data_IF_027463614508
#
_entry.id   IF_027463614508
#
_cell.length_a   1.000
_cell.length_b   1.000
_cell.length_c   1.000
_cell.angle_alpha   90.00
_cell.angle_beta   90.00
_cell.angle_gamma   90.00
#
_symmetry.space_group_name_H-M   'P 1'
#
loop_
_entity.id
_entity.type
_entity.pdbx_description
1 polymer ?
#
# COMPACT_ATOMS: atom_id res chain seq x y z
N UNK A 1 -5.56 5.09 6.76
CA UNK A 1 -5.71 4.64 5.93
C UNK A 1 -7.09 5.44 5.16
N UNK A 2 -7.10 5.32 3.76
CA UNK A 2 -8.02 5.48 2.81
C UNK A 2 -8.23 4.10 1.76
N UNK A 3 -10.06 4.23 1.78
CA UNK A 3 -10.27 3.43 1.05
C UNK A 3 -11.62 4.05 0.42
N UNK A 4 -11.16 3.58 -0.71
CA UNK A 4 -12.25 4.11 -2.24
C UNK A 4 -12.09 3.94 -3.27
N UNK A 5 -12.52 5.02 -4.71
CA UNK A 5 -12.04 4.64 -5.81
C UNK A 5 -10.81 5.08 -6.13
N UNK A 6 -10.16 4.84 -7.33
CA UNK A 6 -9.04 5.07 -7.49
C UNK A 6 -9.33 6.55 -8.29
N UNK A 7 -8.23 7.72 -8.58
CA UNK A 7 -8.55 8.90 -9.41
C UNK A 7 -8.25 8.66 -10.69
N UNK A 8 -7.86 7.31 -11.19
CA UNK A 8 -7.22 6.92 -12.14
C UNK A 8 -8.29 6.57 -13.32
N UNK A 9 -9.24 5.33 -12.49
CA UNK A 9 -10.46 4.90 -13.18
C UNK A 9 -11.06 4.43 -12.78
N UNK A 10 -11.16 5.26 -11.36
CA UNK A 10 -12.63 4.66 -10.31
C UNK A 10 -12.54 3.24 -9.62
N UNK A 11 -11.61 2.40 -9.96
CA UNK A 11 -11.48 0.90 -8.90
C UNK A 11 -11.54 1.26 -7.52
N UNK A 12 -11.85 0.02 -7.08
CA UNK A 12 -11.37 0.33 -5.25
C UNK A 12 -10.16 -0.04 -5.10
N UNK A 13 -9.69 1.09 -4.04
CA UNK A 13 -8.26 1.06 -4.10
C UNK A 13 -8.28 0.79 -2.81
N UNK A 14 -7.09 0.90 -1.73
CA UNK A 14 -6.84 1.03 -0.36
C UNK A 14 -5.43 1.99 -0.34
N UNK A 15 -5.19 2.85 0.49
CA UNK A 15 -4.16 3.49 0.57
C UNK A 15 -3.79 3.44 2.18
N UNK A 16 -2.24 2.98 2.22
CA UNK A 16 -2.06 2.40 3.90
C UNK A 16 -0.63 3.35 4.39
N UNK A 17 -0.64 3.67 5.63
CA UNK A 17 0.34 4.00 5.87
C UNK A 17 1.08 3.40 7.16
N UNK A 18 2.68 2.79 6.69
CA UNK A 18 2.95 2.20 8.48
C UNK A 18 4.15 3.00 8.42
N UNK A 19 5.24 2.63 9.81
CA UNK A 19 5.88 3.20 10.36
C UNK A 19 5.71 4.19 11.28
N UNK A 20 4.37 4.20 11.62
CA UNK A 20 3.96 5.60 12.32
C UNK A 20 4.22 5.04 14.06
N UNK A 21 4.94 3.88 14.02
CA UNK A 21 5.76 4.04 15.72
C UNK A 21 7.17 3.90 15.29
N UNK A 22 7.74 4.45 16.45
CA UNK A 22 9.21 4.11 16.30
C UNK A 22 9.81 2.23 16.45
N UNK A 23 10.65 2.53 16.01
CA UNK A 23 11.06 0.70 15.45
C UNK A 23 12.82 0.58 15.54
N UNK A 24 13.46 -0.13 16.58
CA UNK A 24 14.73 -0.25 16.43
C UNK A 24 15.37 -1.03 15.77
N UNK A 25 14.88 -1.28 14.63
CA UNK A 25 15.62 -1.93 13.17
C UNK A 25 16.59 -0.86 12.80
N UNK A 26 17.55 -0.93 12.70
CA UNK A 26 18.68 -0.15 12.72
C UNK A 26 18.91 -0.04 11.12
N UNK A 27 18.25 -0.92 10.37
CA UNK A 27 18.39 -0.86 8.90
C UNK A 27 17.91 0.29 8.37
N UNK A 28 16.66 0.31 8.53
CA UNK A 28 15.53 1.04 7.92
C UNK A 28 15.34 2.31 8.83
N UNK A 29 15.42 2.10 10.24
CA UNK A 29 15.19 3.40 11.21
C UNK A 29 13.39 3.39 10.94
N UNK A 30 13.01 4.32 12.34
CA UNK A 30 11.64 5.17 11.67
C UNK A 30 11.27 5.63 10.60
N UNK A 31 10.84 5.04 9.55
CA UNK A 31 10.00 5.47 8.31
C UNK A 31 8.70 5.08 8.00
N UNK A 32 8.42 6.22 7.72
CA UNK A 32 6.38 6.48 6.89
C UNK A 32 7.17 5.73 5.66
N UNK A 33 5.79 4.58 5.23
CA UNK A 33 6.31 3.91 3.90
C UNK A 33 4.83 4.12 3.70
N UNK A 34 3.91 4.92 2.22
CA UNK A 34 2.40 4.43 1.60
C UNK A 34 2.98 3.61 0.96
N UNK A 35 1.82 2.55 0.53
CA UNK A 35 1.27 1.05 -0.03
C UNK A 35 -0.21 1.55 -0.64
N UNK A 36 -0.13 1.64 -2.13
CA UNK A 36 -1.63 1.79 -2.57
C UNK A 36 -1.91 0.71 -3.43
N UNK A 37 -3.06 0.26 -2.85
CA UNK A 37 -3.05 -1.25 -3.41
C UNK A 37 -4.30 -1.62 -3.84
N UNK A 38 -4.86 -2.41 -5.10
CA UNK A 38 -6.75 -2.96 -4.82
C UNK A 38 -7.06 -3.50 -3.80
N UNK A 39 -7.94 -3.16 -3.61
CA UNK A 39 -9.13 -3.74 -2.67
C UNK A 39 -8.86 -5.17 -2.52
N UNK A 40 -9.31 -5.74 -3.57
CA UNK A 40 -10.22 -6.88 -3.88
C UNK A 40 -8.73 -8.10 -4.71
N UNK A 41 -7.88 -7.60 -4.96
CA UNK A 41 -6.73 -8.17 -5.59
C UNK A 41 -5.33 -8.12 -4.85
N UNK A 42 -5.03 -9.14 -5.29
CA UNK A 42 -3.45 -9.11 -3.76
C UNK A 42 -2.57 -8.83 -5.09
N UNK A 43 -1.40 -7.63 -4.47
CA UNK A 43 -0.68 -7.23 -5.74
C UNK A 43 0.27 -8.24 -6.79
N UNK A 44 0.71 -8.96 -6.60
CA UNK A 44 1.20 -9.74 -7.62
C UNK A 44 0.03 -10.67 -8.44
N UNK A 45 -1.01 -10.45 -8.43
CA UNK A 45 -2.04 -11.06 -9.33
C UNK A 45 -2.61 -9.67 -9.51
N UNK A 46 -2.11 -9.00 -8.92
CA UNK A 46 -2.88 -7.52 -9.77
C UNK A 46 -2.02 -7.29 -10.90
N UNK A 47 -0.57 -7.37 -10.89
CA UNK A 47 0.23 -7.03 -11.43
C UNK A 47 0.21 -8.11 -12.77
N UNK A 48 0.02 -9.22 -12.87
CA UNK A 48 -0.16 -10.59 -13.55
C UNK A 48 -0.99 -10.23 -14.76
N UNK A 49 -2.06 -9.76 -13.65
CA UNK A 49 -3.40 -9.97 -14.32
C UNK A 49 -3.78 -8.21 -15.59
N UNK A 50 -2.81 -7.27 -15.06
CA UNK A 50 -2.62 -6.16 -15.50
C UNK A 50 -3.66 -5.35 -14.89
N UNK A 51 -4.38 -5.13 -13.61
CA UNK A 51 -5.01 -4.54 -13.17
C UNK A 51 -4.52 -3.53 -12.34
N UNK A 52 -3.38 -3.36 -11.91
CA UNK A 52 -2.51 -2.85 -11.04
C UNK A 52 -2.28 -1.27 -12.27
N UNK A 53 -3.03 -1.24 -13.58
CA UNK A 53 -2.68 0.30 -13.95
C UNK A 53 -3.72 1.16 -13.03
N UNK A 54 -4.78 0.39 -12.09
CA UNK A 54 -5.46 1.33 -11.08
C UNK A 54 -4.93 2.14 -10.11
N UNK A 55 -3.52 1.88 -9.79
CA UNK A 55 -2.78 2.17 -9.01
C UNK A 55 -1.12 2.32 -9.37
N UNK A 56 -1.14 2.29 -10.76
CA UNK A 56 -0.15 2.28 -11.40
C UNK A 56 0.47 3.53 -12.44
N UNK A 57 -0.88 3.57 -12.85
CA UNK A 57 -1.49 4.06 -14.46
C UNK A 57 -0.73 3.72 -15.80
N UNK A 58 0.38 4.79 -16.26
CA UNK A 58 1.03 4.26 -17.29
C UNK A 58 2.34 4.06 -17.28
N UNK A 59 2.67 3.72 -15.26
CA UNK A 59 3.98 3.37 -15.43
C UNK A 59 5.02 2.29 -16.56
N UNK A 60 5.58 2.43 -16.85
CA UNK A 60 6.29 1.44 -18.11
C UNK A 60 7.08 0.22 -17.19
N UNK A 61 7.03 0.57 -16.35
CA UNK A 61 7.89 -0.80 -15.21
C UNK A 61 6.87 -1.97 -15.15
N UNK A 62 5.67 -1.44 -15.08
CA UNK A 62 4.52 -2.56 -14.62
C UNK A 62 4.51 -3.45 -16.34
N UNK A 63 4.53 -2.85 -17.08
CA UNK A 63 4.51 -3.23 -18.73
C UNK A 63 5.10 -4.32 -19.17
N UNK A 64 6.56 -3.84 -18.86
CA UNK A 64 7.77 -4.49 -18.99
C UNK A 64 8.75 -5.47 -17.68
N UNK A 65 7.88 -5.50 -16.48
CA UNK A 65 8.12 -6.35 -15.62
C UNK A 65 9.80 -5.83 -15.26
N UNK A 66 9.94 -4.26 -15.29
CA UNK A 66 11.08 -4.33 -15.07
C UNK A 66 11.33 -3.27 -13.40
N UNK A 67 10.23 -3.32 -12.81
CA UNK A 67 9.98 -3.17 -11.63
C UNK A 67 10.93 -3.41 -10.14
N UNK A 68 11.69 -2.50 -9.78
CA UNK A 68 12.88 -3.00 -8.89
C UNK A 68 12.22 -3.84 -7.50
N UNK A 69 10.27 -2.74 -7.07
CA UNK A 69 9.72 -3.53 -6.36
C UNK A 69 9.63 -4.54 -6.50
N UNK A 70 9.75 -6.00 -5.23
CA UNK A 70 9.37 -7.02 -5.08
C UNK A 70 7.99 -7.20 -4.22
N UNK A 71 6.81 -7.50 -5.34
CA UNK A 71 5.58 -7.39 -4.98
C UNK A 71 5.32 -8.10 -4.28
N UNK A 72 5.81 -9.85 -3.98
CA UNK A 72 5.80 -11.01 -3.39
C UNK A 72 6.23 -10.72 -1.56
N UNK A 73 6.99 -9.59 -1.65
CA UNK A 73 7.59 -8.93 -0.30
C UNK A 73 6.70 -8.51 0.71
N UNK A 74 7.26 -6.90 0.73
CA UNK A 74 6.94 -6.28 2.03
C UNK A 74 5.16 -5.60 1.28
N UNK A 75 5.05 -5.56 -0.13
CA UNK A 75 3.76 -5.12 -0.32
C UNK A 75 2.66 -6.29 -0.31
N UNK A 76 3.22 -7.31 -0.52
CA UNK A 76 2.09 -8.44 -0.21
C UNK A 76 1.71 -8.63 1.52
N UNK A 77 2.51 -8.38 1.88
CA UNK A 77 2.97 -8.66 3.40
C UNK A 77 1.88 -7.47 4.34
N UNK A 78 1.76 -5.99 3.85
CA UNK A 78 1.00 -5.56 3.87
C UNK A 78 -0.72 -5.65 3.48
N UNK A 79 -0.51 -6.41 2.21
CA UNK A 79 -2.02 -6.53 1.60
C UNK A 79 -2.49 -7.56 2.64
N UNK A 80 -1.61 -8.88 3.27
CA UNK A 80 -2.05 -9.71 3.87
C UNK A 80 -2.59 -9.08 5.39
N UNK A 81 -1.62 -8.27 5.92
CA UNK A 81 -2.23 -7.33 7.16
C UNK A 81 -3.39 -6.54 7.10
N UNK A 82 -3.63 -5.66 5.71
CA UNK A 82 -4.65 -5.13 5.45
C UNK A 82 -5.56 -6.08 5.45
N UNK A 83 -6.22 -7.36 4.93
CA UNK A 83 -7.48 -8.27 4.83
C UNK A 83 -8.01 -8.55 5.79
N UNK A 84 -6.69 -8.74 6.71
CA UNK A 84 -7.10 -9.15 8.72
C UNK A 84 -7.72 -8.24 9.13
N UNK A 85 -7.56 -6.64 8.70
CA UNK A 85 -8.20 -5.66 9.39
C UNK A 85 -7.04 -4.88 10.29
N UNK A 86 -5.58 -5.01 9.82
CA UNK A 86 -5.01 -4.61 11.14
C UNK A 86 -4.44 -3.22 10.68
N UNK A 87 -5.14 -2.69 10.22
CA UNK A 87 -4.72 -1.03 9.51
C UNK A 87 -5.62 -0.22 10.53
N UNK A 88 -6.04 0.93 11.04
CA UNK A 88 -7.47 1.02 11.65
C UNK A 88 -7.37 2.59 10.80
N UNK A 89 -8.35 2.91 10.42
CA UNK A 89 -8.73 4.38 9.65
C UNK A 89 -8.42 4.87 10.34
N UNK A 90 -7.72 6.31 9.62
CA UNK A 90 -7.15 7.84 10.58
C UNK A 90 -8.04 8.93 10.67
N UNK A 91 -8.56 8.75 11.70
CA UNK A 91 -9.45 9.96 12.13
C UNK A 91 -8.02 11.15 12.88
N UNK A 92 -9.30 12.05 13.30
CA UNK A 92 -8.33 13.35 14.14
C UNK A 92 -7.65 13.19 14.95
N UNK A 93 -8.28 11.81 15.68
CA UNK A 93 -7.66 11.18 17.62
C UNK A 93 -6.69 10.84 17.31
N UNK A 94 -6.80 9.58 16.12
CA UNK A 94 -5.70 8.80 15.78
C UNK A 94 -4.22 9.70 15.18
N UNK A 95 -4.35 10.47 14.63
CA UNK A 95 -3.47 11.66 13.97
C UNK A 95 -2.66 12.45 15.23
N UNK A 96 -3.38 12.96 16.16
CA UNK A 96 -3.09 13.45 17.36
C UNK A 96 -2.28 12.44 18.33
N UNK A 97 -2.52 11.07 18.27
CA UNK A 97 -1.61 10.27 18.91
C UNK A 97 -0.32 10.14 18.35
N UNK A 98 0.22 10.78 16.77
CA UNK A 98 1.71 10.42 16.28
C UNK A 98 2.35 11.33 16.40
N UNK A 99 1.92 12.67 17.06
CA UNK A 99 2.57 13.59 17.27
C UNK A 99 3.65 13.91 18.43
N UNK A 100 3.68 12.82 19.28
CA UNK A 100 4.83 12.16 20.25
C UNK A 100 5.75 11.31 19.85
#
# INVERSE_FOLDING_TARGET
>A
MYEGPSELDGEPIVVIVTGLKRTDNRKTGTMLQSFIMLQNTPPCDAANQGLDSSICGDCKHRKWGTCYVNLGHSPYNVYKAYKRGSYPQIDNATLKSIKD
#
